data_IF_969244073623
#
_entry.id   IF_969244073623
#
_cell.length_a   1.000
_cell.length_b   1.000
_cell.length_c   1.000
_cell.angle_alpha   90.00
_cell.angle_beta   90.00
_cell.angle_gamma   90.00
#
_symmetry.space_group_name_H-M   'P 1'
#
loop_
_entity.id
_entity.type
_entity.pdbx_description
1 polymer ?
#
# COMPACT_ATOMS: atom_id res chain seq x y z
N UNK A 1 13.61 8.88 -17.50
CA UNK A 1 13.07 9.16 -17.64
C UNK A 1 12.64 9.39 -16.22
N UNK A 2 12.27 9.46 -15.71
CA UNK A 2 11.57 9.17 -14.58
C UNK A 2 10.59 8.86 -14.64
N UNK A 3 9.81 8.67 -15.95
CA UNK A 3 8.53 7.85 -16.22
C UNK A 3 8.25 6.89 -15.85
N UNK A 4 9.75 5.89 -15.87
CA UNK A 4 9.54 4.65 -14.98
C UNK A 4 9.20 4.71 -13.56
N UNK A 5 9.60 5.47 -12.87
CA UNK A 5 9.41 6.05 -11.87
C UNK A 5 7.72 6.11 -11.38
N UNK A 6 7.10 6.64 -12.54
CA UNK A 6 5.73 6.81 -12.17
C UNK A 6 4.69 5.80 -12.27
N UNK A 7 5.47 4.47 -13.42
CA UNK A 7 5.12 3.40 -13.20
C UNK A 7 4.89 2.93 -11.88
N UNK A 8 5.87 3.20 -10.80
CA UNK A 8 6.10 2.34 -10.04
C UNK A 8 5.17 2.72 -9.08
N UNK A 9 4.76 3.84 -8.70
CA UNK A 9 3.85 4.76 -8.32
C UNK A 9 2.84 4.95 -8.03
N UNK A 10 2.29 3.84 -6.95
CA UNK A 10 0.94 3.77 -6.50
C UNK A 10 0.29 4.90 -5.81
N UNK A 11 -1.27 5.35 -6.27
CA UNK A 11 -1.99 6.22 -5.67
C UNK A 11 -2.78 5.68 -4.85
N UNK A 12 -2.38 5.91 -3.35
CA UNK A 12 -3.28 5.66 -2.10
C UNK A 12 -4.23 6.61 -1.74
N UNK A 13 -5.52 5.99 -1.70
CA UNK A 13 -6.53 6.76 -1.98
C UNK A 13 -6.34 7.10 -0.31
N UNK A 14 -7.58 8.50 -0.11
CA UNK A 14 -7.62 9.30 1.47
C UNK A 14 -8.20 8.50 2.32
N UNK A 15 -8.53 7.07 1.86
CA UNK A 15 -9.32 5.82 3.37
C UNK A 15 -8.11 4.82 3.91
N UNK A 16 -7.37 4.96 2.29
CA UNK A 16 -6.08 4.15 2.45
C UNK A 16 -4.94 4.73 3.48
N UNK A 17 -4.96 5.83 3.04
CA UNK A 17 -3.83 6.68 3.86
C UNK A 17 -3.88 6.82 5.53
N UNK A 18 -5.28 6.87 5.57
CA UNK A 18 -5.79 7.02 7.05
C UNK A 18 -5.40 5.79 7.89
N UNK A 19 -5.62 4.41 6.79
CA UNK A 19 -5.49 3.28 7.52
C UNK A 19 -4.25 2.97 7.70
N UNK A 20 -3.12 3.43 6.90
CA UNK A 20 -1.52 3.42 7.05
C UNK A 20 -1.50 4.15 8.45
N UNK A 21 -1.99 5.87 8.69
CA UNK A 21 -1.86 6.30 9.61
C UNK A 21 -1.79 5.87 11.02
N UNK A 22 -2.99 4.62 10.97
CA UNK A 22 -3.19 3.73 12.18
C UNK A 22 -2.16 3.16 12.71
N UNK A 23 -1.13 3.10 11.85
CA UNK A 23 -0.08 1.73 11.92
C UNK A 23 1.03 2.59 12.54
N UNK A 24 1.56 2.16 13.87
CA UNK A 24 2.45 2.75 14.48
C UNK A 24 4.02 3.13 13.72
N UNK A 25 4.48 4.24 13.80
CA UNK A 25 5.50 4.94 13.27
C UNK A 25 6.44 3.90 12.73
N UNK A 26 7.21 3.69 13.89
CA UNK A 26 8.03 2.69 13.53
C UNK A 26 7.93 1.65 12.65
N UNK A 27 6.83 1.20 12.44
CA UNK A 27 6.48 -0.02 11.47
C UNK A 27 5.91 0.38 9.84
N UNK A 28 5.37 2.13 10.08
CA UNK A 28 4.40 1.93 8.79
C UNK A 28 5.55 2.10 7.36
N UNK A 29 6.59 2.45 7.80
CA UNK A 29 7.42 2.20 6.65
C UNK A 29 7.11 0.95 6.19
N UNK A 30 7.31 -0.26 6.95
CA UNK A 30 7.74 -1.40 6.53
C UNK A 30 5.85 -1.96 5.81
N UNK A 31 5.11 -1.70 6.76
CA UNK A 31 3.40 -1.98 6.42
C UNK A 31 3.50 -1.28 4.89
N UNK A 32 3.80 -0.20 4.69
CA UNK A 32 3.63 0.49 3.57
C UNK A 32 4.21 -0.28 1.91
N UNK A 33 5.29 -0.53 2.48
CA UNK A 33 6.08 -1.64 0.91
C UNK A 33 5.35 -2.66 1.05
N UNK A 34 4.71 -3.04 1.75
CA UNK A 34 4.17 -4.48 1.94
C UNK A 34 2.75 -4.60 1.36
N UNK A 35 2.15 -3.69 1.51
CA UNK A 35 0.48 -3.24 0.88
C UNK A 35 0.96 -2.79 -0.83
N UNK A 36 1.86 -2.19 -0.97
CA UNK A 36 2.26 -1.71 -2.11
C UNK A 36 3.10 -2.92 -3.29
N UNK A 37 3.38 -4.06 -2.26
CA UNK A 37 3.92 -5.33 -2.82
C UNK A 37 2.38 -5.75 -3.47
N UNK A 38 1.56 -6.06 -2.32
CA UNK A 38 0.73 -6.91 -2.47
C UNK A 38 -0.36 -6.23 -3.56
N UNK A 39 -0.10 -4.75 -3.46
CA UNK A 39 -1.01 -4.20 -4.54
C UNK A 39 -0.71 -4.40 -6.19
N UNK A 40 0.49 -4.34 -6.59
CA UNK A 40 1.16 -4.86 -7.72
C UNK A 40 1.07 -6.09 -7.76
N UNK A 41 0.85 -7.06 -6.73
CA UNK A 41 0.89 -8.46 -7.39
C UNK A 41 -0.42 -8.85 -8.12
N UNK A 42 -1.41 -7.94 -7.25
CA UNK A 42 -2.67 -8.09 -7.74
C UNK A 42 -3.17 -7.43 -9.52
N UNK A 43 -2.22 -6.40 -9.30
CA UNK A 43 -1.73 -5.61 -10.19
C UNK A 43 -2.89 -4.49 -10.53
N UNK A 44 -2.86 -4.02 -9.58
CA UNK A 44 -3.77 -2.67 -8.68
C UNK A 44 -3.22 -1.32 -8.55
N UNK A 45 -2.73 -0.28 -9.53
CA UNK A 45 -2.91 1.23 -9.41
C UNK A 45 -2.89 1.93 -8.39
N UNK A 46 -3.97 1.41 -7.85
CA UNK A 46 -3.83 2.46 -6.48
C UNK A 46 -4.15 1.55 -5.29
N UNK A 47 -4.02 2.03 -4.68
CA UNK A 47 -4.64 1.32 -2.97
C UNK A 47 -5.42 1.82 -2.33
N UNK A 48 -6.22 0.93 -1.99
CA UNK A 48 -7.75 1.25 -1.69
C UNK A 48 -7.83 0.80 -0.26
N UNK A 49 -9.20 1.35 0.58
CA UNK A 49 -9.11 0.31 1.99
C UNK A 49 -9.08 -1.04 1.78
N UNK A 50 -10.12 -1.51 0.94
CA UNK A 50 -9.69 -2.96 0.68
C UNK A 50 -8.56 -3.96 0.42
N UNK A 51 -7.75 -2.88 -0.20
CA UNK A 51 -6.56 -3.90 -0.82
C UNK A 51 -5.74 -3.28 0.36
N UNK A 52 -5.80 -2.74 2.10
CA UNK A 52 -5.06 -2.54 2.78
C UNK A 52 -5.68 -3.51 3.60
N UNK A 53 -6.77 -3.87 3.66
CA UNK A 53 -7.12 -5.24 4.70
C UNK A 53 -7.00 -6.62 3.99
N UNK A 54 -6.87 -6.29 2.81
CA UNK A 54 -6.39 -7.57 2.46
C UNK A 54 -4.86 -8.16 2.16
N UNK A 55 -4.63 -7.35 2.18
CA UNK A 55 -2.53 -7.10 2.39
C UNK A 55 -2.52 -7.47 4.17
N UNK A 56 -2.98 -6.87 4.76
CA UNK A 56 -3.20 -7.14 6.52
C UNK A 56 -3.15 -8.50 6.49
N UNK A 57 -4.33 -9.70 6.07
CA UNK A 57 -4.83 -10.72 6.34
C UNK A 57 -3.58 -11.46 5.70
N UNK A 58 -3.22 -11.26 4.25
CA UNK A 58 -2.12 -11.78 3.53
C UNK A 58 -0.70 -12.02 4.56
N UNK A 59 -0.67 -10.89 5.16
CA UNK A 59 0.80 -10.41 5.84
C UNK A 59 0.64 -11.08 7.77
N UNK A 60 -0.75 -11.76 7.83
CA UNK A 60 -0.56 -12.25 9.10
C UNK A 60 -1.24 -11.54 10.50
N UNK A 61 -1.58 -10.01 9.60
CA UNK A 61 -2.17 -8.80 10.67
C UNK A 61 -3.52 -9.01 10.84
#
# INVERSE_FOLDING_TARGET
MEEIDLGDVLHWTPGAKKKLENIPFFVRTQARQRIETFARKIGSHNVTVEIVEQARLEFGQ
#
